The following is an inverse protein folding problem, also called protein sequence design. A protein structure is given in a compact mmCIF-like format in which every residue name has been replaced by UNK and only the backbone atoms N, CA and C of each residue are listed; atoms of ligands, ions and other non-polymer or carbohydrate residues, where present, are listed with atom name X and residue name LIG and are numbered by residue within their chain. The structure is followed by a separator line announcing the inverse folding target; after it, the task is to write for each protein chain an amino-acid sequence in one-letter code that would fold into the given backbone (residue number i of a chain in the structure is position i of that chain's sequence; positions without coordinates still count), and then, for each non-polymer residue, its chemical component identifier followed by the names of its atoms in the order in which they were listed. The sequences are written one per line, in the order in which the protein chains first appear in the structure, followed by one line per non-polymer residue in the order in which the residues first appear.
data_IF_232002803289
#
_entry.id   IF_232002803289
#
_cell.length_a   1.000
_cell.length_b   1.000
_cell.length_c   1.000
_cell.angle_alpha   90.00
_cell.angle_beta   90.00
_cell.angle_gamma   90.00
#
_symmetry.space_group_name_H-M   'P 1'
#
loop_
_entity.id
_entity.type
_entity.pdbx_description
1 polymer ?
#
# COMPACT_ATOMS: atom_id res chain seq x y z
N UNK A 1 2.46 0.27 5.64
CA UNK A 1 1.98 1.20 4.34
C UNK A 1 1.11 2.10 5.16
N UNK A 2 0.91 2.91 5.00
CA UNK A 2 0.25 3.66 5.01
C UNK A 2 -1.38 3.30 5.50
N UNK A 3 -2.17 3.53 4.18
CA UNK A 3 -3.52 2.46 4.05
C UNK A 3 -3.98 1.67 2.32
N UNK A 4 -4.15 0.48 2.80
CA UNK A 4 -4.39 0.01 1.68
C UNK A 4 -5.13 0.84 0.34
N UNK A 5 -4.85 1.22 -0.91
CA UNK A 5 -5.46 1.91 -2.04
C UNK A 5 -6.10 0.82 -2.64
N UNK A 6 -7.51 1.17 -2.76
CA UNK A 6 -8.46 -0.18 -3.55
C UNK A 6 -7.99 -0.39 -5.42
N UNK A 7 -7.75 0.68 -5.96
CA UNK A 7 -6.86 0.22 -7.11
C UNK A 7 -5.53 -0.32 -7.41
N UNK A 8 -4.93 -1.02 -6.40
CA UNK A 8 -3.61 -1.56 -6.32
C UNK A 8 -3.73 -3.43 -6.41
N UNK A 9 -5.02 -3.22 -6.42
CA UNK A 9 -5.75 -4.89 -6.15
C UNK A 9 -5.56 -5.78 -5.21
N UNK A 10 -5.34 -6.97 -4.75
CA UNK A 10 -5.22 -7.07 -3.99
C UNK A 10 -4.60 -7.22 -2.59
N UNK A 11 -4.47 -6.76 -1.32
CA UNK A 11 -3.91 -5.85 -0.21
C UNK A 11 -2.31 -7.02 0.00
N UNK A 12 -1.46 -6.51 0.53
CA UNK A 12 -0.04 -7.48 0.60
C UNK A 12 0.75 -7.48 -0.32
N UNK A 13 0.27 -7.23 -1.61
CA UNK A 13 1.22 -6.79 -2.54
C UNK A 13 1.40 -5.62 -3.94
N UNK A 14 0.36 -4.76 -2.69
CA UNK A 14 0.36 -3.14 -3.05
C UNK A 14 1.56 -2.35 -3.73
N UNK A 15 1.66 -1.17 -4.68
CA UNK A 15 2.69 -0.55 -4.79
C UNK A 15 2.80 0.52 -4.04
N UNK A 16 4.10 0.54 -3.35
CA UNK A 16 4.44 1.38 -2.53
C UNK A 16 4.86 3.06 -3.10
N UNK A 17 4.21 3.92 -2.97
CA UNK A 17 5.05 5.73 -3.20
C UNK A 17 5.52 5.93 -1.99
N UNK A 18 6.73 5.81 -2.05
CA UNK A 18 8.04 6.24 -0.70
C UNK A 18 9.02 6.87 -1.37
N UNK A 19 8.78 8.42 -1.42
CA UNK A 19 9.92 9.13 -1.88
C UNK A 19 10.61 9.58 -1.09
N UNK A 20 11.85 10.27 -0.94
CA UNK A 20 13.02 10.17 -1.18
C UNK A 20 13.81 8.65 -1.04
N UNK A 21 13.32 7.80 0.03
CA UNK A 21 14.67 6.81 0.64
C UNK A 21 14.05 5.62 0.10
N UNK A 22 13.69 5.32 0.01
CA UNK A 22 13.55 3.61 -0.65
C UNK A 22 13.67 3.33 -2.06
N UNK A 23 14.60 2.57 -2.42
CA UNK A 23 14.84 2.05 -3.47
C UNK A 23 14.44 0.61 -3.57
N UNK A 24 13.54 0.03 -4.61
CA UNK A 24 13.32 -1.00 -4.88
C UNK A 24 14.79 -1.47 -5.73
N UNK A 25 14.65 -2.99 -4.65
CA UNK A 25 15.51 -4.14 -4.79
C UNK A 25 15.56 -5.33 -4.92
N UNK A 26 16.28 -5.98 -5.94
CA UNK A 26 16.08 -7.65 -5.69
C UNK A 26 16.86 -8.28 -6.17
N UNK A 27 17.55 -9.47 -5.50
CA UNK A 27 18.84 -10.16 -5.90
C UNK A 27 18.53 -11.17 -6.84
N UNK A 28 19.36 -11.65 -8.34
CA UNK A 28 18.79 -12.53 -8.85
C UNK A 28 19.54 -13.45 -8.60
N UNK A 29 18.71 -14.76 -8.04
CA UNK A 29 19.16 -15.79 -7.57
C UNK A 29 19.28 -16.80 -8.76
N UNK A 30 19.51 -16.84 -9.77
CA UNK A 30 20.19 -17.65 -10.32
C UNK A 30 21.46 -17.50 -11.54
N UNK A 31 21.90 -18.66 -11.59
CA UNK A 31 23.16 -18.52 -12.06
C UNK A 31 23.10 -17.25 -13.40
N UNK A 32 21.74 -17.19 -14.35
CA UNK A 32 22.04 -16.86 -15.40
C UNK A 32 21.67 -15.17 -15.53
N UNK A 33 22.33 -14.20 -16.43
CA UNK A 33 21.61 -13.19 -16.78
C UNK A 33 20.49 -12.96 -16.56
N UNK A 34 19.97 -11.35 -16.17
CA UNK A 34 18.80 -10.88 -16.45
C UNK A 34 18.87 -9.41 -17.46
N UNK A 35 18.17 -9.52 -18.22
CA UNK A 35 18.09 -8.67 -19.46
C UNK A 35 17.22 -7.35 -18.76
N UNK A 36 17.04 -6.30 -18.12
CA UNK A 36 16.53 -4.97 -18.07
C UNK A 36 16.30 -4.42 -19.18
N UNK A 37 14.96 -4.09 -20.08
CA UNK A 37 14.05 -3.25 -20.54
C UNK A 37 13.34 -2.61 -20.43
N UNK A 38 13.64 -1.15 -20.00
CA UNK A 38 12.88 -0.47 -19.77
C UNK A 38 12.20 0.88 -20.96
N UNK A 39 10.74 0.53 -21.00
CA UNK A 39 9.78 1.17 -21.76
C UNK A 39 9.33 2.13 -21.23
N UNK A 40 9.55 3.14 -21.72
CA UNK A 40 8.98 4.80 -21.18
C UNK A 40 7.96 5.29 -21.92
N UNK A 41 6.56 5.20 -21.87
CA UNK A 41 5.67 6.42 -22.38
C UNK A 41 5.45 7.56 -21.45
N UNK A 42 5.83 8.43 -21.93
CA UNK A 42 6.42 9.97 -21.32
C UNK A 42 4.86 10.42 -21.71
N UNK A 43 3.71 10.13 -22.61
CA UNK A 43 2.55 10.77 -22.69
C UNK A 43 1.03 10.37 -21.50
N UNK A 44 1.63 9.03 -21.33
CA UNK A 44 0.73 8.46 -20.11
C UNK A 44 1.49 8.48 -18.65
N UNK A 45 2.70 9.08 -19.03
CA UNK A 45 3.35 9.43 -17.73
C UNK A 45 3.73 7.82 -16.96
N UNK A 46 4.19 6.98 -17.37
CA UNK A 46 4.21 5.77 -16.70
C UNK A 46 6.14 5.25 -17.51
N UNK A 47 6.46 4.15 -16.68
CA UNK A 47 7.14 3.38 -17.32
C UNK A 47 7.36 2.28 -17.06
N UNK A 48 7.83 1.32 -17.99
CA UNK A 48 7.69 -0.27 -17.24
C UNK A 48 9.28 -1.07 -17.41
N UNK A 49 9.18 -1.75 -16.69
CA UNK A 49 10.53 -2.45 -16.70
C UNK A 49 10.65 -3.85 -16.99
N UNK A 50 10.65 -4.46 -18.26
CA UNK A 50 10.53 -5.65 -18.36
C UNK A 50 11.81 -6.58 -18.17
N UNK A 51 11.88 -7.56 -17.53
CA UNK A 51 12.70 -8.78 -16.93
C UNK A 51 12.41 -10.13 -17.87
N UNK A 52 13.73 -10.04 -18.65
CA UNK A 52 13.81 -11.73 -19.24
C UNK A 52 15.07 -12.09 -18.68
N UNK A 53 15.18 -13.55 -18.77
CA UNK A 53 15.64 -14.86 -18.31
C UNK A 53 15.76 -16.12 -18.37
N UNK A 54 16.63 -16.91 -18.25
CA UNK A 54 16.34 -18.02 -18.21
C UNK A 54 15.55 -18.49 -17.27
N UNK A 55 14.45 -18.96 -17.64
CA UNK A 55 13.56 -20.02 -16.89
C UNK A 55 14.04 -20.73 -15.88
N UNK A 56 14.02 -20.71 -14.38
CA UNK A 56 14.29 -21.64 -13.68
C UNK A 56 13.75 -22.66 -13.57
N UNK A 57 14.34 -24.09 -13.07
CA UNK A 57 13.74 -25.39 -13.08
C UNK A 57 12.68 -24.96 -11.42
N UNK A 58 11.92 -24.05 -11.11
CA UNK A 58 11.47 -23.89 -9.90
C UNK A 58 9.66 -23.71 -10.43
N UNK A 59 8.80 -24.29 -9.62
CA UNK A 59 7.88 -23.47 -9.71
C UNK A 59 7.00 -22.74 -7.84
N UNK A 60 6.37 -21.84 -8.22
CA UNK A 60 5.98 -20.85 -7.28
C UNK A 60 4.23 -21.13 -7.77
N UNK A 61 4.02 -20.76 -6.36
CA UNK A 61 2.88 -20.70 -6.06
C UNK A 61 2.75 -19.43 -4.75
N UNK A 62 1.51 -18.60 -5.43
CA UNK A 62 1.17 -17.38 -4.14
C UNK A 62 -0.15 -17.75 -3.52
N UNK A 63 -0.31 -17.89 -2.24
CA UNK A 63 -1.91 -17.91 -1.88
C UNK A 63 -2.28 -16.51 -1.67
N UNK A 64 -3.82 -16.74 -1.72
CA UNK A 64 -5.02 -15.87 -1.42
C UNK A 64 -4.07 -14.56 -0.01
N UNK A 65 -4.44 -13.67 -0.18
CA UNK A 65 -3.90 -12.89 0.99
C UNK A 65 -4.78 -12.95 2.22
N UNK A 66 -4.19 -13.50 4.06
CA UNK A 66 -4.68 -13.50 5.05
C UNK A 66 -4.79 -12.10 5.76
N UNK A 67 -5.92 -11.84 5.67
CA UNK A 67 -6.43 -10.37 6.12
C UNK A 67 -6.63 -10.68 7.54
N UNK A 68 -5.92 -10.12 8.44
CA UNK A 68 -5.96 -9.97 10.30
C UNK A 68 -5.97 -8.74 10.44
N UNK A 69 -6.45 -8.55 12.03
CA UNK A 69 -6.28 -7.29 12.83
C UNK A 69 -7.03 -6.24 12.59
N UNK A 70 -8.18 -6.06 11.93
CA UNK A 70 -8.54 -5.12 11.43
C UNK A 70 -8.80 -3.95 12.44
N UNK A 71 -7.94 -3.41 11.68
CA UNK A 71 -8.13 -1.60 12.79
C UNK A 71 -9.47 -0.98 12.39
N UNK A 72 -10.48 -0.54 13.10
CA UNK A 72 -11.40 0.52 12.44
C UNK A 72 -10.56 2.70 12.43
N UNK A 73 -10.62 3.00 11.41
CA UNK A 73 -10.47 4.79 11.58
C UNK A 73 -10.90 4.83 13.12
N UNK A 74 -9.65 6.20 13.36
CA UNK A 74 -9.48 6.63 14.12
C UNK A 74 -11.01 7.65 14.20
N UNK A 75 -11.05 8.41 15.45
CA UNK A 75 -11.89 9.92 15.64
C UNK A 75 -11.92 10.64 13.89
N UNK A 76 -12.84 11.15 13.38
CA UNK A 76 -12.55 12.41 12.13
C UNK A 76 -11.44 13.74 13.19
N UNK A 77 -10.56 13.94 12.13
CA UNK A 77 -9.81 15.65 12.38
C UNK A 77 -10.50 16.66 11.87
N UNK A 78 -10.28 17.35 12.53
CA UNK A 78 -11.49 18.91 12.53
C UNK A 78 -10.28 19.96 12.31
N UNK A 79 -9.34 20.75 11.10
CA UNK A 79 -8.49 21.78 10.86
C UNK A 79 -9.25 22.48 10.50
N UNK A 80 -9.08 23.75 11.08
CA UNK A 80 -9.11 25.16 10.41
C UNK A 80 -8.45 25.42 9.33
N UNK A 81 -8.90 25.91 8.29
CA UNK A 81 -8.57 26.57 7.14
C UNK A 81 -9.45 28.39 7.31
N UNK A 82 -8.48 28.99 7.37
CA UNK A 82 -8.90 30.52 7.26
C UNK A 82 -9.16 31.05 5.87
N UNK A 83 -8.91 30.19 4.75
CA UNK A 83 -10.16 30.49 3.42
C UNK A 83 -11.09 30.39 3.02
N UNK A 84 -11.73 28.92 4.33
CA UNK A 84 -13.18 28.82 4.75
C UNK A 84 -13.82 29.99 5.28
N UNK A 85 -15.06 30.01 5.12
CA UNK A 85 -16.10 30.75 5.49
C UNK A 85 -16.90 30.04 6.81
N UNK A 86 -17.13 30.93 7.77
CA UNK A 86 -17.45 30.39 9.13
C UNK A 86 -18.78 29.28 8.30
N UNK A 87 -19.00 27.81 8.94
CA UNK A 87 -20.12 26.91 8.52
C UNK A 87 -19.45 25.98 7.54
N UNK A 88 -18.42 26.54 6.66
CA UNK A 88 -18.36 25.36 5.54
C UNK A 88 -16.85 24.53 6.12
N UNK A 89 -17.44 23.56 5.57
CA UNK A 89 -16.52 22.19 5.82
C UNK A 89 -16.21 21.24 4.71
N UNK A 90 -14.93 20.79 4.43
CA UNK A 90 -14.50 20.19 3.56
C UNK A 90 -13.70 19.01 3.55
N UNK A 91 -14.35 17.85 3.39
CA UNK A 91 -13.27 17.26 3.77
C UNK A 91 -12.82 16.33 2.64
N UNK A 92 -11.13 16.41 3.21
CA UNK A 92 -9.73 16.31 2.05
C UNK A 92 -9.59 14.97 2.52
N UNK A 93 -9.59 14.22 3.43
CA UNK A 93 -9.15 12.85 3.89
C UNK A 93 -10.19 11.86 4.16
N UNK A 94 -10.17 10.39 3.33
CA UNK A 94 -11.72 9.53 3.86
C UNK A 94 -10.99 8.54 4.96
N UNK A 95 -11.67 8.18 5.54
CA UNK A 95 -11.54 7.30 6.43
C UNK A 95 -10.72 5.85 5.98
N UNK A 96 -10.02 5.66 6.54
CA UNK A 96 -9.73 3.75 6.19
C UNK A 96 -9.04 2.80 7.27
N UNK A 97 -10.04 1.69 6.96
CA UNK A 97 -9.28 1.04 8.10
C UNK A 97 -7.99 -0.05 8.06
N UNK A 98 -7.59 -0.07 9.36
CA UNK A 98 -6.18 -0.85 9.14
C UNK A 98 -6.52 -2.03 9.10
N UNK A 99 -5.25 -3.08 9.05
CA UNK A 99 -4.89 -4.20 9.41
C UNK A 99 -3.96 -4.95 8.83
N UNK A 100 -3.37 -6.05 9.36
CA UNK A 100 -2.20 -7.00 9.29
C UNK A 100 -2.70 -7.54 7.77
N UNK A 101 -1.75 -8.02 7.15
CA UNK A 101 -1.64 -8.95 5.81
C UNK A 101 -0.83 -9.29 5.42
N UNK A 102 -1.02 -11.09 5.28
CA UNK A 102 0.04 -11.94 5.32
C UNK A 102 -0.35 -12.93 3.67
N UNK A 103 1.09 -13.58 2.89
CA UNK A 103 0.68 -13.69 1.96
C UNK A 103 1.72 -15.13 2.17
N UNK A 104 1.77 -16.14 1.53
CA UNK A 104 2.05 -17.17 1.57
C UNK A 104 3.24 -17.51 0.18
N UNK A 105 4.39 -17.90 0.30
CA UNK A 105 4.81 -17.87 -1.51
C UNK A 105 5.84 -18.80 -1.05
N UNK A 106 5.15 -20.23 -1.66
CA UNK A 106 5.34 -21.27 -1.94
C UNK A 106 6.57 -21.79 -3.55
N UNK A 107 7.86 -21.88 -2.64
CA UNK A 107 8.57 -22.18 -3.90
C UNK A 107 9.58 -23.60 -4.12
N UNK A 108 9.16 -24.14 -5.25
CA UNK A 108 9.85 -26.16 -5.23
C UNK A 108 10.73 -25.81 -6.25
N UNK A 109 11.47 -26.62 -5.84
CA UNK A 109 12.66 -26.77 -6.73
C UNK A 109 13.45 -27.58 -6.34
N UNK A 110 13.95 -28.24 -7.27
CA UNK A 110 14.98 -29.59 -7.65
C UNK A 110 14.69 -30.77 -6.03
N UNK A 111 13.13 -30.46 -6.06
CA UNK A 111 12.76 -31.76 -4.69
C UNK A 111 12.40 -31.30 -3.04
N UNK A 112 12.59 -29.72 -3.14
CA UNK A 112 12.49 -28.98 -2.08
C UNK A 112 11.60 -28.22 -2.08
N UNK A 113 10.92 -28.04 -1.12
CA UNK A 113 9.77 -27.41 -0.77
C UNK A 113 10.52 -25.92 0.00
N UNK A 114 10.10 -24.54 -0.19
CA UNK A 114 10.61 -23.69 0.42
C UNK A 114 9.08 -22.61 0.69
N UNK A 115 8.70 -22.31 1.92
CA UNK A 115 7.87 -21.54 2.11
C UNK A 115 8.24 -20.12 2.84
N UNK A 116 7.88 -18.57 1.97
CA UNK A 116 8.17 -17.74 2.72
C UNK A 116 6.93 -17.11 3.16
N UNK A 117 6.73 -16.49 4.31
CA UNK A 117 5.75 -16.07 4.38
C UNK A 117 6.14 -13.95 4.67
N UNK A 118 5.38 -13.41 4.08
CA UNK A 118 5.67 -11.66 3.37
C UNK A 118 4.23 -11.38 4.17
N UNK A 119 4.80 -10.46 5.37
CA UNK A 119 3.55 -9.66 6.13
C UNK A 119 3.53 -8.10 6.02
N UNK A 120 2.32 -7.42 5.67
CA UNK A 120 2.11 -5.98 5.36
C UNK A 120 1.15 -5.42 6.33
N UNK A 121 1.55 -4.16 7.25
CA UNK A 121 0.72 -3.52 7.90
C UNK A 121 0.54 -2.33 7.78
N UNK A 122 -0.92 -2.20 7.80
CA UNK A 122 -1.60 -1.16 7.09
C UNK A 122 -2.41 -0.15 8.17
N UNK A 123 -1.74 0.73 8.31
CA UNK A 123 -2.29 1.39 9.71
C UNK A 123 -3.71 2.35 9.36
N UNK A 124 -4.67 2.23 10.36
CA UNK A 124 -6.11 3.05 9.88
C UNK A 124 -5.88 4.32 9.84
N UNK A 125 -6.40 5.15 8.81
CA UNK A 125 -6.54 6.48 8.76
C UNK A 125 -8.09 7.07 8.65
N UNK A 126 -7.78 7.98 9.82
CA UNK A 126 -8.69 8.78 9.81
C UNK A 126 -9.38 9.91 8.99
N UNK A 127 -10.40 9.95 9.03
CA UNK A 127 -11.39 11.43 8.84
C UNK A 127 -10.47 12.44 8.34
N UNK A 128 -10.24 13.60 7.93
CA UNK A 128 -9.63 15.06 7.90
C UNK A 128 -10.81 15.65 7.35
N UNK A 129 -11.01 16.66 7.85
CA UNK A 129 -11.85 18.26 7.56
C UNK A 129 -11.12 19.02 7.68
N UNK A 130 -11.37 20.07 6.29
CA UNK A 130 -11.19 21.36 6.92
C UNK A 130 -12.25 22.09 7.12
N UNK A 131 -12.23 22.78 8.22
CA UNK A 131 -13.39 23.64 8.35
C UNK A 131 -12.96 25.36 8.33
N UNK A 132 -14.10 26.68 8.47
CA UNK A 132 -13.68 27.64 8.72
C UNK A 132 -13.34 27.98 10.02
N UNK A 133 -13.22 29.58 10.46
CA UNK A 133 -12.84 29.64 11.92
C UNK A 133 -14.02 29.42 12.55
N UNK A 134 -14.64 29.71 14.09
CA UNK A 134 -15.56 29.10 14.14
C UNK A 134 -16.88 28.47 14.00
N UNK A 135 -16.33 27.53 13.07
CA UNK A 135 -17.55 26.45 12.26
C UNK A 135 -17.57 25.54 14.24
N UNK A 136 -18.96 25.03 14.27
CA UNK A 136 -19.37 24.41 14.78
C UNK A 136 -18.92 22.65 14.98
N UNK A 137 -17.52 22.37 15.12
CA UNK A 137 -17.60 20.91 14.90
C UNK A 137 -18.30 20.01 16.09
N UNK A 138 -18.25 18.50 15.60
CA UNK A 138 -18.43 17.61 16.63
C UNK A 138 -17.40 17.52 17.57
N UNK A 139 -17.46 17.29 18.83
CA UNK A 139 -16.49 16.81 19.92
C UNK A 139 -15.75 15.54 19.52
N UNK A 140 -14.15 16.00 19.59
CA UNK A 140 -13.48 14.85 19.36
C UNK A 140 -13.29 13.91 20.20
N UNK A 141 -14.29 13.51 20.94
CA UNK A 141 -13.67 12.36 22.11
C UNK A 141 -14.24 11.26 21.76
N UNK A 142 -12.36 10.45 22.00
CA UNK A 142 -12.78 9.03 21.41
C UNK A 142 -13.51 8.04 22.34
N UNK A 143 -13.69 6.98 21.60
CA UNK A 143 -14.74 5.41 22.52
C UNK A 143 -13.11 5.03 22.90
N UNK A 144 -12.81 4.42 23.80
CA UNK A 144 -11.84 3.69 24.74
C UNK A 144 -11.64 2.28 23.87
#
# INVERSE_FOLDING_TARGET
HGYVVSWYGEPGMDATIYTPTVDFRFRNDTDAFLLVDPEVDAVGGSMTFNLYGTKPARQVTISEPLITDIEEPGVASYQVDEALARGEIEQVEWPKEGMSVQIERTIVEAGTTRTDTITSYYQPWRAIYLVGPGTDVPDATAGG
#
